data_IF_641002291896
#
_entry.id   IF_641002291896
#
_cell.length_a   1.000
_cell.length_b   1.000
_cell.length_c   1.000
_cell.angle_alpha   90.00
_cell.angle_beta   90.00
_cell.angle_gamma   90.00
#
_symmetry.space_group_name_H-M   'P 1'
#
loop_
_entity.id
_entity.type
_entity.pdbx_description
1 polymer ?
#
# COMPACT_ATOMS: atom_id res chain seq x y z
N UNK A 1 -29.24 35.43 -6.75
CA UNK A 1 -28.29 35.81 -6.10
C UNK A 1 -28.18 34.11 -5.65
N UNK A 2 -27.76 33.44 -7.25
CA UNK A 2 -28.35 32.09 -6.37
C UNK A 2 -27.01 31.35 -7.13
N UNK A 3 -26.21 32.18 -7.98
CA UNK A 3 -24.61 31.54 -8.84
C UNK A 3 -23.93 30.92 -7.99
N UNK A 4 -23.51 31.89 -7.06
CA UNK A 4 -22.35 31.98 -6.58
C UNK A 4 -22.07 30.60 -5.40
N UNK A 5 -23.47 30.31 -4.66
CA UNK A 5 -23.36 28.84 -3.35
C UNK A 5 -22.90 28.05 -4.57
N UNK A 6 -23.55 27.76 -5.96
CA UNK A 6 -23.27 26.72 -6.59
C UNK A 6 -21.79 26.28 -7.00
N UNK A 7 -21.37 27.14 -7.42
CA UNK A 7 -19.74 26.74 -7.35
C UNK A 7 -19.11 26.14 -6.09
N UNK A 8 -19.48 27.12 -5.46
CA UNK A 8 -18.74 26.78 -4.09
C UNK A 8 -18.74 25.28 -3.65
N UNK A 9 -20.48 24.88 -3.49
CA UNK A 9 -20.78 23.45 -3.19
C UNK A 9 -20.22 22.50 -3.99
N UNK A 10 -20.04 22.82 -5.37
CA UNK A 10 -19.41 22.11 -6.20
C UNK A 10 -18.12 21.60 -6.03
N UNK A 11 -16.96 22.94 -5.97
CA UNK A 11 -15.94 22.94 -5.21
C UNK A 11 -15.44 22.11 -4.17
N UNK A 12 -16.42 22.22 -3.07
CA UNK A 12 -16.25 21.65 -1.74
C UNK A 12 -16.68 19.99 -2.04
N UNK A 13 -17.47 19.61 -2.88
CA UNK A 13 -17.72 18.42 -3.60
C UNK A 13 -16.80 17.72 -4.28
N UNK A 14 -16.49 18.73 -5.18
CA UNK A 14 -14.84 17.53 -5.64
C UNK A 14 -13.72 17.61 -4.82
N UNK A 15 -13.32 19.01 -4.02
CA UNK A 15 -12.50 18.54 -3.03
C UNK A 15 -12.44 17.51 -1.95
N UNK A 16 -13.74 17.17 -1.68
CA UNK A 16 -13.91 16.02 -0.04
C UNK A 16 -13.58 14.48 -1.38
N UNK A 17 -14.42 14.37 -2.50
CA UNK A 17 -14.08 13.57 -3.21
C UNK A 17 -12.28 13.22 -3.73
N UNK A 18 -11.88 14.54 -4.23
CA UNK A 18 -10.76 14.19 -4.05
C UNK A 18 -9.75 13.86 -2.97
N UNK A 19 -10.01 14.13 -1.92
CA UNK A 19 -9.78 13.83 -0.11
C UNK A 19 -10.13 12.27 -0.25
N UNK A 20 -11.18 12.29 -0.18
CA UNK A 20 -11.46 10.50 0.14
C UNK A 20 -11.18 9.43 -0.89
N UNK A 21 -10.49 9.88 -1.87
CA UNK A 21 -9.93 9.06 -3.06
C UNK A 21 -8.27 8.67 -2.66
N UNK A 22 -7.96 9.89 -1.90
CA UNK A 22 -6.42 10.36 -2.16
C UNK A 22 -6.15 9.17 -0.73
N UNK A 23 -7.10 9.42 0.33
CA UNK A 23 -6.78 8.70 1.76
C UNK A 23 -6.66 7.42 1.61
N UNK A 24 -7.97 7.02 0.97
CA UNK A 24 -8.22 5.71 0.53
C UNK A 24 -6.49 4.47 -0.40
N UNK A 25 -5.96 5.81 -1.18
CA UNK A 25 -5.16 5.33 -1.85
C UNK A 25 -3.50 5.16 -0.65
N UNK A 26 -3.37 6.58 -0.05
CA UNK A 26 -2.62 6.35 1.34
C UNK A 26 -2.57 5.44 2.11
N UNK A 27 -4.09 5.24 2.66
CA UNK A 27 -4.43 3.82 3.40
C UNK A 27 -3.97 2.69 3.20
N UNK A 28 -3.96 2.32 1.66
CA UNK A 28 -3.09 1.18 1.33
C UNK A 28 -1.44 0.83 1.69
N UNK A 29 -1.51 1.98 1.20
CA UNK A 29 0.35 2.63 1.13
C UNK A 29 1.07 2.07 2.52
N UNK A 30 0.17 3.00 3.70
CA UNK A 30 0.36 2.59 5.18
C UNK A 30 0.29 1.30 5.29
N UNK A 31 -0.87 0.51 5.24
CA UNK A 31 -1.09 -0.61 5.42
C UNK A 31 0.40 -1.79 4.58
N UNK A 32 0.67 -1.10 3.47
CA UNK A 32 2.14 -1.84 3.43
C UNK A 32 3.09 -1.59 4.27
N UNK A 33 3.64 -0.70 4.47
CA UNK A 33 4.77 -0.20 5.60
C UNK A 33 3.95 -0.83 6.85
N UNK A 34 2.81 -0.83 7.78
CA UNK A 34 2.71 -1.55 8.68
C UNK A 34 3.31 -3.16 8.25
N UNK A 35 2.61 -3.90 7.13
CA UNK A 35 3.22 -5.62 7.01
C UNK A 35 4.30 -5.30 6.78
N UNK A 36 5.21 -4.24 6.39
CA UNK A 36 7.01 -4.54 6.60
C UNK A 36 7.42 -4.24 8.18
N UNK A 37 6.78 -3.43 8.50
CA UNK A 37 7.17 -3.26 10.17
C UNK A 37 6.96 -4.90 10.86
N UNK A 38 5.60 -5.47 10.86
CA UNK A 38 5.60 -6.37 11.20
C UNK A 38 6.37 -7.52 11.22
N UNK A 39 6.61 -7.60 9.74
CA UNK A 39 7.61 -8.42 9.30
C UNK A 39 9.11 -7.99 9.52
N UNK A 40 9.46 -7.17 9.53
CA UNK A 40 10.79 -6.74 10.62
C UNK A 40 10.40 -7.29 11.83
N UNK A 41 9.66 -6.79 12.34
CA UNK A 41 9.60 -7.40 13.99
C UNK A 41 10.05 -8.75 14.22
N UNK A 42 9.38 -9.56 13.59
CA UNK A 42 9.09 -11.10 13.61
C UNK A 42 10.48 -11.36 12.90
N UNK A 43 11.35 -10.66 12.17
CA UNK A 43 12.56 -11.39 11.85
C UNK A 43 13.29 -10.25 11.14
N UNK A 44 14.12 -9.75 11.70
CA UNK A 44 14.92 -8.76 11.87
C UNK A 44 16.11 -8.90 10.34
N UNK A 45 16.51 -10.15 10.16
CA UNK A 45 17.63 -10.38 9.06
C UNK A 45 16.60 -10.19 7.87
N UNK A 46 15.65 -10.55 7.84
CA UNK A 46 14.56 -10.11 6.85
C UNK A 46 14.21 -8.81 6.64
N UNK A 47 14.11 -7.52 7.91
CA UNK A 47 13.88 -6.04 7.55
C UNK A 47 15.24 -5.31 6.98
N UNK A 48 16.49 -6.05 6.48
CA UNK A 48 17.57 -5.34 5.82
C UNK A 48 17.35 -5.74 4.54
N UNK A 49 17.04 -6.73 3.94
CA UNK A 49 16.49 -6.90 2.63
C UNK A 49 15.29 -6.32 1.60
N UNK A 50 14.48 -5.57 2.84
CA UNK A 50 13.16 -4.99 2.62
C UNK A 50 13.28 -3.51 2.01
N UNK A 51 14.38 -2.63 2.44
CA UNK A 51 14.90 -1.64 2.06
C UNK A 51 15.62 -1.16 0.92
N UNK A 52 15.97 -2.01 0.05
CA UNK A 52 16.25 -2.36 -1.53
C UNK A 52 15.30 -2.84 -2.03
N UNK A 53 14.55 -4.05 -1.99
CA UNK A 53 13.88 -4.84 -3.00
C UNK A 53 12.47 -4.82 -2.23
N UNK A 54 11.01 -4.32 -2.61
CA UNK A 54 9.76 -4.41 -2.47
C UNK A 54 9.33 -5.49 -3.02
N UNK A 55 10.16 -6.92 -3.56
CA UNK A 55 9.56 -7.92 -4.13
C UNK A 55 8.85 -8.99 -3.19
N UNK A 56 7.89 -9.44 -3.13
CA UNK A 56 7.60 -10.53 -1.74
C UNK A 56 7.98 -11.71 -2.74
N UNK A 57 8.47 -12.06 -3.31
CA UNK A 57 9.31 -13.22 -3.62
C UNK A 57 10.48 -13.68 -3.55
N UNK A 58 11.50 -12.50 -3.21
CA UNK A 58 12.25 -11.99 -2.71
C UNK A 58 12.51 -12.66 -1.33
N UNK A 59 11.75 -11.68 -0.33
CA UNK A 59 11.33 -12.14 1.17
C UNK A 59 10.65 -13.50 0.94
N UNK A 60 10.75 -14.19 0.38
CA UNK A 60 10.38 -15.96 0.48
C UNK A 60 11.47 -16.51 0.54
N UNK A 61 12.38 -16.04 -0.63
CA UNK A 61 13.55 -17.01 -0.66
C UNK A 61 14.35 -16.88 0.24
N UNK A 62 14.58 -15.47 0.96
CA UNK A 62 15.30 -15.12 2.34
C UNK A 62 14.42 -16.02 3.46
N UNK A 63 13.69 -16.00 3.41
CA UNK A 63 12.97 -16.98 4.57
C UNK A 63 13.02 -18.69 4.72
N UNK A 64 13.41 -18.97 3.50
CA UNK A 64 13.75 -20.20 3.12
C UNK A 64 15.13 -20.94 3.34
N UNK A 65 16.01 -19.55 3.34
CA UNK A 65 17.16 -19.67 3.41
C UNK A 65 17.62 -19.51 5.04
N UNK A 66 16.90 -18.86 5.69
CA UNK A 66 17.17 -18.76 7.44
C UNK A 66 16.24 -19.97 7.50
N UNK A 67 16.81 -20.83 8.43
CA UNK A 67 16.31 -21.95 9.22
C UNK A 67 15.01 -21.60 10.54
N UNK A 68 14.50 -20.81 10.17
CA UNK A 68 13.82 -20.06 11.48
C UNK A 68 12.94 -21.05 11.77
N UNK A 69 12.19 -20.80 12.88
CA UNK A 69 11.56 -22.01 13.57
C UNK A 69 10.18 -22.03 13.01
N UNK A 70 9.23 -22.70 12.59
CA UNK A 70 8.54 -22.99 11.86
C UNK A 70 7.40 -22.50 12.03
N UNK A 71 7.26 -22.04 13.87
CA UNK A 71 5.63 -20.99 13.80
C UNK A 71 6.01 -19.74 13.49
N UNK A 72 7.70 -19.22 13.35
CA UNK A 72 7.52 -17.97 13.03
C UNK A 72 7.47 -17.65 11.36
N UNK A 73 8.13 -19.01 10.61
CA UNK A 73 7.62 -19.08 9.80
C UNK A 73 6.60 -18.83 8.75
N UNK A 74 5.42 -19.48 9.48
CA UNK A 74 4.19 -19.53 9.18
C UNK A 74 3.55 -18.00 9.57
N UNK A 75 3.90 -17.24 10.50
CA UNK A 75 3.38 -15.58 10.92
C UNK A 75 4.27 -15.03 9.78
N UNK A 76 5.48 -15.38 9.05
CA UNK A 76 6.48 -14.24 8.20
C UNK A 76 5.55 -14.78 6.56
N UNK A 77 5.36 -15.97 6.44
CA UNK A 77 4.71 -16.12 5.42
C UNK A 77 3.45 -15.65 4.93
N UNK A 78 2.10 -15.71 6.13
CA UNK A 78 1.16 -14.93 6.14
C UNK A 78 1.41 -13.46 5.83
N UNK A 79 2.03 -12.82 6.13
CA UNK A 79 2.49 -11.44 6.30
C UNK A 79 2.75 -11.16 4.98
N UNK A 80 3.62 -11.92 4.23
CA UNK A 80 4.62 -11.73 2.78
C UNK A 80 2.85 -11.90 1.54
N UNK A 81 2.22 -12.93 2.29
CA UNK A 81 0.87 -13.00 1.22
C UNK A 81 0.45 -11.90 1.70
N UNK A 82 0.08 -11.35 2.59
CA UNK A 82 -0.67 -10.44 2.63
C UNK A 82 0.22 -9.34 1.80
N UNK A 83 1.21 -8.95 1.85
CA UNK A 83 1.86 -7.84 1.12
C UNK A 83 1.79 -8.09 -0.58
N UNK A 84 2.12 -8.76 -0.69
CA UNK A 84 1.77 -9.45 -2.40
C UNK A 84 0.58 -9.08 -3.10
N UNK A 85 -0.73 -9.57 -1.79
CA UNK A 85 -2.07 -8.99 -2.15
C UNK A 85 -2.72 -7.50 -1.99
N UNK A 86 -1.94 -6.75 -1.45
CA UNK A 86 -1.95 -5.63 -1.05
C UNK A 86 -1.14 -4.64 -2.27
N UNK A 87 0.21 -5.17 -2.86
CA UNK A 87 0.47 -4.41 -3.96
C UNK A 87 -0.28 -5.02 -5.27
N UNK A 88 -0.90 -5.85 -5.23
CA UNK A 88 -1.47 -6.24 -6.71
C UNK A 88 -2.71 -5.29 -6.39
N UNK A 89 -3.53 -5.05 -5.32
CA UNK A 89 -5.17 -4.82 -5.05
C UNK A 89 -4.33 -2.77 -5.48
N UNK A 90 -3.41 -2.63 -4.87
CA UNK A 90 -3.05 -1.22 -5.21
C UNK A 90 -2.45 -1.10 -6.68
N UNK A 91 -1.49 -1.65 -6.97
CA UNK A 91 -1.63 -1.88 -8.21
C UNK A 91 -2.58 -1.32 -9.43
N UNK A 92 -4.03 -2.03 -8.97
CA UNK A 92 -4.85 -2.67 -10.14
C UNK A 92 -5.71 -1.17 -9.66
N UNK A 93 -6.18 -0.52 -8.38
CA UNK A 93 -6.72 0.57 -7.79
C UNK A 93 -6.21 2.10 -8.96
N UNK A 94 -4.78 1.81 -8.96
CA UNK A 94 -4.06 2.63 -9.38
C UNK A 94 -4.03 2.63 -11.22
N UNK A 95 -4.59 1.83 -11.94
CA UNK A 95 -5.12 1.37 -13.53
C UNK A 95 -6.19 2.28 -13.42
N UNK A 96 -7.50 2.38 -12.49
CA UNK A 96 -9.27 2.30 -12.59
C UNK A 96 -9.26 4.01 -12.46
N UNK A 97 -10.49 4.48 -12.73
CA UNK A 97 -10.90 5.82 -12.73
C UNK A 97 -11.15 5.46 -11.25
N UNK A 98 -11.60 6.51 -10.12
CA UNK A 98 -11.35 7.76 -10.56
C UNK A 98 -9.46 7.60 -10.04
N UNK A 99 -9.26 6.63 -9.59
CA UNK A 99 -7.86 6.72 -8.63
C UNK A 99 -6.66 6.76 -9.47
N UNK A 100 -6.39 6.36 -10.63
CA UNK A 100 -5.95 7.24 -12.12
C UNK A 100 -5.27 8.59 -12.10
N UNK A 101 -6.82 9.37 -12.19
CA UNK A 101 -6.36 10.66 -11.75
C UNK A 101 -5.65 11.25 -10.77
N UNK A 102 -6.19 10.60 -9.52
CA UNK A 102 -6.34 11.35 -8.44
C UNK A 102 -4.42 10.95 -7.93
N UNK A 103 -4.47 9.25 -8.50
CA UNK A 103 -3.21 8.69 -8.41
C UNK A 103 -1.86 9.77 -8.96
N UNK A 104 -2.33 9.96 -10.37
CA UNK A 104 -1.25 10.86 -11.11
C UNK A 104 -1.32 12.61 -10.54
N UNK A 105 -2.46 13.08 -9.71
CA UNK A 105 -2.30 14.74 -9.04
C UNK A 105 -1.91 14.59 -8.13
N UNK A 106 -1.88 13.40 -7.08
CA UNK A 106 -1.16 12.90 -6.09
C UNK A 106 0.38 12.37 -5.70
N UNK A 107 0.99 12.32 -7.24
CA UNK A 107 2.29 11.57 -7.58
C UNK A 107 2.11 10.22 -6.81
N UNK A 108 1.11 9.36 -6.34
CA UNK A 108 1.33 7.72 -6.07
C UNK A 108 1.79 6.78 -7.55
N UNK A 109 2.45 6.33 -7.23
CA UNK A 109 3.33 5.67 -7.85
C UNK A 109 3.07 4.13 -7.76
N UNK A 110 3.11 3.12 -8.63
CA UNK A 110 3.40 1.64 -8.59
C UNK A 110 4.44 1.43 -7.48
N UNK A 111 3.81 0.05 -6.58
CA UNK A 111 4.74 -0.29 -5.90
C UNK A 111 5.11 -2.03 -6.32
#
# INVERSE_FOLDING_TARGET
>A
MGFIPIFIMLGAGGLLFFLTVKNALQRKLNHQKELLIKLNSLNPALGIMVEDSSDPDLLIGALKQNRVDKSIAEKALKIIRDLKVNRIQYNALLKKAPYNWVGKIASFQKI
#
